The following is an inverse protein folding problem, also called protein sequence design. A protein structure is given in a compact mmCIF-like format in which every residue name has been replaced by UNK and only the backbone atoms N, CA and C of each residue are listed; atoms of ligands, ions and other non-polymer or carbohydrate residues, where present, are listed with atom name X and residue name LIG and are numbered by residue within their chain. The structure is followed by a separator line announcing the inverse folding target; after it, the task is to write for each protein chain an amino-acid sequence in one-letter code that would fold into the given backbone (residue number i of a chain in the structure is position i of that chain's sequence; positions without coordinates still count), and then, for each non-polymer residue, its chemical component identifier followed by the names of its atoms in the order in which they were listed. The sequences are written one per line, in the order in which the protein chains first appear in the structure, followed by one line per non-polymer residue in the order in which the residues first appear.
data_IF_735724484750
#
_entry.id   IF_735724484750
#
_cell.length_a   1.000
_cell.length_b   1.000
_cell.length_c   1.000
_cell.angle_alpha   90.00
_cell.angle_beta   90.00
_cell.angle_gamma   90.00
#
_symmetry.space_group_name_H-M   'P 1'
#
loop_
_entity.id
_entity.type
_entity.pdbx_description
1 polymer ?
#
# COMPACT_ATOMS: atom_id res chain seq x y z
N UNK A 1 4.19 10.89 10.17
CA UNK A 1 4.84 10.70 8.78
C UNK A 1 5.61 12.00 8.32
N UNK A 2 6.95 11.58 7.93
CA UNK A 2 7.74 12.92 7.67
C UNK A 2 7.86 12.85 5.79
N UNK A 3 8.34 14.00 5.27
CA UNK A 3 8.76 14.02 3.75
C UNK A 3 7.43 14.61 3.33
N UNK A 4 7.19 14.31 1.95
CA UNK A 4 6.43 14.23 1.43
C UNK A 4 4.85 13.81 1.45
N UNK A 5 4.47 14.32 2.53
CA UNK A 5 3.43 13.62 2.89
C UNK A 5 2.09 14.71 2.77
N UNK A 6 1.88 15.59 2.12
CA UNK A 6 0.64 16.33 1.56
C UNK A 6 0.35 15.93 -0.07
N UNK A 7 1.85 15.67 -0.75
CA UNK A 7 1.68 15.32 -1.80
C UNK A 7 0.87 13.79 -2.08
N UNK A 8 1.64 12.84 -1.09
CA UNK A 8 0.98 11.75 -0.75
C UNK A 8 -0.73 11.85 -0.24
N UNK A 9 -1.20 12.73 0.18
CA UNK A 9 -2.46 12.96 0.95
C UNK A 9 -3.29 13.25 -0.59
N UNK A 10 -2.53 14.41 -0.83
CA UNK A 10 -3.66 14.57 -2.41
C UNK A 10 -3.96 13.64 -3.25
N UNK A 11 -2.70 12.51 -3.51
CA UNK A 11 -2.81 11.78 -4.70
C UNK A 11 -3.91 10.77 -4.05
N UNK A 12 -3.94 9.87 -2.88
CA UNK A 12 -4.50 9.17 -2.17
C UNK A 12 -6.08 10.01 -2.24
N UNK A 13 -6.51 11.42 -2.28
CA UNK A 13 -8.10 11.58 -2.17
C UNK A 13 -8.27 11.60 -3.60
N UNK A 14 -7.70 12.02 -4.17
CA UNK A 14 -8.39 11.86 -5.74
C UNK A 14 -8.32 10.23 -6.11
N UNK A 15 -7.60 9.33 -6.05
CA UNK A 15 -7.96 7.67 -6.44
C UNK A 15 -8.10 6.96 -5.56
N UNK A 16 -8.83 6.98 -4.20
CA UNK A 16 -8.96 6.25 -3.48
C UNK A 16 -10.85 6.41 -3.68
N UNK A 17 -11.30 5.01 -3.15
CA UNK A 17 -12.39 4.37 -3.36
C UNK A 17 -12.84 3.77 -2.19
N UNK A 18 -14.30 3.96 -1.64
CA UNK A 18 -14.49 2.83 -0.26
C UNK A 18 -14.94 1.72 -0.78
N UNK A 19 -14.82 1.39 -2.06
CA UNK A 19 -14.87 0.22 -2.38
C UNK A 19 -13.96 -0.84 -2.49
N UNK A 20 -12.52 -0.19 -2.51
CA UNK A 20 -11.21 -0.69 -2.97
C UNK A 20 -10.77 -2.07 -2.23
N UNK A 21 -10.74 -3.26 -2.59
CA UNK A 21 -10.25 -4.16 -1.89
C UNK A 21 -8.74 -4.22 -0.99
N UNK A 22 -8.38 -5.20 -0.58
CA UNK A 22 -6.98 -4.99 0.25
C UNK A 22 -5.79 -4.96 -1.28
N UNK A 23 -6.24 -5.87 -1.85
CA UNK A 23 -4.95 -6.01 -3.15
C UNK A 23 -4.90 -4.54 -3.74
N UNK A 24 -6.12 -3.70 -4.47
CA UNK A 24 -6.01 -2.40 -4.85
C UNK A 24 -5.69 -1.20 -3.95
N UNK A 25 -6.26 -1.30 -2.62
CA UNK A 25 -5.59 -0.71 -1.76
C UNK A 25 -3.92 -0.39 -1.51
N UNK A 26 -3.23 -1.39 -1.61
CA UNK A 26 -2.08 -1.80 -1.46
C UNK A 26 -1.43 -1.47 -2.66
N UNK A 27 -1.65 -1.80 -3.60
CA UNK A 27 -1.38 -0.83 -5.42
C UNK A 27 -0.89 0.92 -5.21
N UNK A 28 -2.44 1.40 -4.90
CA UNK A 28 -2.95 2.82 -4.73
C UNK A 28 -1.44 3.39 -3.87
N UNK A 29 -1.35 2.71 -2.42
CA UNK A 29 -0.29 3.18 -1.73
C UNK A 29 1.23 3.17 -1.95
N UNK A 30 1.32 2.06 -2.61
CA UNK A 30 2.71 1.76 -3.43
C UNK A 30 3.12 2.90 -5.01
N UNK A 31 2.02 3.06 -5.30
CA UNK A 31 1.69 4.33 -6.77
C UNK A 31 1.85 5.56 -5.93
N UNK A 32 1.28 5.98 -4.84
CA UNK A 32 1.60 7.85 -3.97
C UNK A 32 2.84 7.47 -3.35
N UNK A 33 3.28 6.66 -3.02
CA UNK A 33 4.86 6.71 -2.69
C UNK A 33 5.75 6.65 -3.94
N UNK A 34 5.34 5.96 -4.60
CA UNK A 34 6.27 6.12 -6.17
C UNK A 34 6.27 7.50 -6.82
N UNK A 35 5.33 7.46 -6.94
CA UNK A 35 5.07 8.96 -8.02
C UNK A 35 5.25 10.25 -6.99
N UNK A 36 5.34 10.21 -6.28
CA UNK A 36 5.94 11.20 -4.67
C UNK A 36 7.56 10.96 -4.97
N UNK A 37 8.07 9.66 -4.69
CA UNK A 37 9.60 9.88 -4.47
C UNK A 37 10.12 10.17 -6.15
N UNK A 38 9.24 10.26 -7.29
CA UNK A 38 9.51 9.63 -8.44
C UNK A 38 10.80 8.85 -8.84
N UNK A 39 10.63 7.47 -8.17
CA UNK A 39 11.33 6.15 -7.54
C UNK A 39 10.44 5.06 -7.88
N UNK A 40 11.08 4.20 -9.09
CA UNK A 40 10.20 3.02 -8.44
C UNK A 40 10.41 2.18 -7.83
N UNK A 41 9.18 1.57 -6.89
CA UNK A 41 9.50 1.07 -5.68
C UNK A 41 9.23 -0.51 -6.08
N UNK A 42 10.19 -1.51 -5.09
CA UNK A 42 9.85 -2.67 -5.13
C UNK A 42 9.47 -3.44 -3.85
N UNK A 43 9.22 -4.46 -3.86
CA UNK A 43 8.69 -5.20 -2.39
C UNK A 43 9.60 -5.05 -1.53
N UNK A 44 11.22 -4.90 -2.18
CA UNK A 44 12.47 -4.84 -1.38
C UNK A 44 12.13 -3.86 -0.62
N UNK A 45 12.23 -2.30 -1.08
CA UNK A 45 11.74 -1.31 -0.50
C UNK A 45 11.20 -0.78 0.35
N UNK A 46 9.84 -1.73 0.81
CA UNK A 46 9.01 -1.73 1.46
C UNK A 46 8.46 -2.61 2.63
N UNK A 47 8.32 -1.56 3.81
CA UNK A 47 7.53 -2.27 4.93
C UNK A 47 5.83 -2.59 4.82
N UNK A 48 5.19 -3.72 4.58
CA UNK A 48 3.80 -3.61 4.39
C UNK A 48 3.09 -4.20 5.39
N UNK A 49 2.20 -3.37 6.45
CA UNK A 49 1.27 -4.24 7.27
C UNK A 49 -0.44 -3.84 7.04
N UNK A 50 -1.21 -4.71 7.62
CA UNK A 50 -2.37 -4.58 7.44
C UNK A 50 -2.79 -4.89 9.05
N UNK A 51 -4.24 -4.19 9.52
CA UNK A 51 -5.39 -4.49 10.30
C UNK A 51 -6.31 -5.42 9.56
N UNK A 52 -6.48 -6.49 9.96
CA UNK A 52 -7.62 -7.19 9.77
C UNK A 52 -8.77 -7.66 10.67
N UNK A 53 -9.62 -6.69 10.06
CA UNK A 53 -10.92 -6.73 10.98
C UNK A 53 -11.85 -7.96 11.50
N UNK A 54 -11.53 -9.15 10.33
CA UNK A 54 -12.20 -9.96 10.89
C UNK A 54 -11.36 -10.77 11.60
N UNK A 55 -10.14 -10.74 12.16
CA UNK A 55 -9.81 -11.85 13.26
C UNK A 55 -10.08 -11.15 14.45
N UNK A 56 -10.60 -12.59 15.35
CA UNK A 56 -10.84 -12.17 17.00
C UNK A 56 -9.81 -11.48 17.68
N UNK A 57 -8.27 -12.03 17.79
CA UNK A 57 -7.08 -11.49 18.18
C UNK A 57 -5.94 -11.62 16.94
N UNK A 58 -5.48 -10.25 17.36
CA UNK A 58 -4.02 -9.75 16.44
C UNK A 58 -4.28 -10.02 15.31
N UNK A 59 -5.16 -8.41 15.07
CA UNK A 59 -5.55 -7.87 14.24
C UNK A 59 -4.33 -7.84 13.40
N UNK A 60 -3.16 -7.04 13.78
CA UNK A 60 -2.30 -6.86 12.87
C UNK A 60 -1.49 -7.57 12.27
N UNK A 61 -1.20 -7.53 11.34
CA UNK A 61 -0.58 -8.76 9.93
C UNK A 61 0.56 -8.04 9.42
N UNK A 62 1.67 -8.51 9.59
CA UNK A 62 2.92 -7.92 8.13
C UNK A 62 2.73 -9.25 7.05
N UNK A 63 2.52 -8.05 5.74
CA UNK A 63 3.03 -8.91 4.66
C UNK A 63 4.34 -8.79 4.25
N UNK A 64 4.92 -10.11 3.80
CA UNK A 64 6.04 -10.87 3.75
C UNK A 64 6.44 -9.93 2.38
N UNK A 65 7.80 -9.65 2.00
CA UNK A 65 8.38 -9.45 0.32
C UNK A 65 7.59 -10.53 -0.65
N UNK A 66 7.75 -11.81 -0.35
CA UNK A 66 7.33 -12.12 -1.57
C UNK A 66 5.69 -12.81 -1.33
N UNK A 67 4.84 -12.44 -0.16
CA UNK A 67 3.47 -11.80 -0.60
C UNK A 67 3.49 -10.71 -1.09
N UNK A 68 3.87 -9.87 -0.67
CA UNK A 68 3.69 -8.22 -1.97
C UNK A 68 4.53 -8.38 -3.08
N UNK A 69 5.62 -9.20 -3.41
CA UNK A 69 5.67 -9.00 -4.53
C UNK A 69 4.52 -9.75 -5.42
N UNK A 70 3.75 -10.66 -5.12
CA UNK A 70 2.42 -11.27 -5.79
C UNK A 70 1.36 -10.47 -5.44
N UNK A 71 1.10 -9.75 -4.73
CA UNK A 71 -0.09 -8.75 -4.99
C UNK A 71 0.19 -7.21 -5.95
N UNK A 72 1.70 -7.42 -5.92
CA UNK A 72 2.14 -6.16 -6.95
C UNK A 72 2.49 -6.44 -8.62
N UNK A 73 2.32 -7.80 -8.63
CA UNK A 73 2.21 -8.20 -9.78
C UNK A 73 1.02 -8.80 -10.45
N UNK A 74 -0.03 -9.17 -9.57
CA UNK A 74 -1.65 -9.59 -10.16
C UNK A 74 -2.28 -8.59 -10.24
N UNK A 75 -2.28 -7.08 -10.29
CA UNK A 75 -2.83 -5.94 -10.50
C UNK A 75 -2.22 -5.34 -11.75
N UNK A 76 -1.56 -6.00 -12.63
CA UNK A 76 -1.03 -5.39 -14.06
C UNK A 76 -1.76 -5.82 -15.45
#
# INVERSE_FOLDING_TARGET
MGGQADEIRRFLKENYRDTLGLEAAIQLGVRALSVTQNKTLTEKDLEVAVLDRTKERRKFRRIPPEALAQLLRAGG
#
